data_IF_083337051541
#
_entry.id   IF_083337051541
#
_cell.length_a   1.000
_cell.length_b   1.000
_cell.length_c   1.000
_cell.angle_alpha   90.00
_cell.angle_beta   90.00
_cell.angle_gamma   90.00
#
_symmetry.space_group_name_H-M   'P 1'
#
loop_
_entity.id
_entity.type
_entity.pdbx_description
1 polymer ?
#
# COMPACT_ATOMS: atom_id res chain seq x y z
N UNK A 1 15.57 -19.15 11.10
CA UNK A 1 15.90 -18.04 11.66
C UNK A 1 16.75 -17.52 10.54
N UNK A 2 16.26 -16.53 9.29
CA UNK A 2 17.33 -16.01 7.93
C UNK A 2 18.30 -15.43 8.94
N UNK A 3 19.48 -15.72 8.02
CA UNK A 3 20.15 -15.33 8.67
C UNK A 3 20.58 -12.90 8.25
N UNK A 4 20.75 -11.87 9.10
CA UNK A 4 20.13 -10.75 8.39
C UNK A 4 21.99 -9.90 8.80
N UNK A 5 22.54 -8.97 8.43
CA UNK A 5 23.34 -8.33 8.74
C UNK A 5 23.16 -7.09 9.42
N UNK A 6 21.95 -6.22 9.34
CA UNK A 6 21.64 -5.33 10.32
C UNK A 6 20.25 -5.29 9.94
N UNK A 7 19.25 -4.37 10.76
CA UNK A 7 17.82 -3.84 10.51
C UNK A 7 17.76 -3.39 9.65
N UNK A 8 18.53 -2.48 9.08
CA UNK A 8 17.93 -1.66 7.74
C UNK A 8 17.83 -3.31 6.26
N UNK A 9 18.67 -3.88 6.10
CA UNK A 9 18.77 -4.97 5.36
C UNK A 9 17.58 -5.79 5.60
N UNK A 10 16.92 -5.66 6.37
CA UNK A 10 15.64 -6.46 6.76
C UNK A 10 14.52 -5.45 6.34
N UNK A 11 14.69 -3.99 6.77
CA UNK A 11 13.55 -3.14 6.41
C UNK A 11 13.49 -3.05 4.65
N UNK A 12 14.66 -2.86 3.52
CA UNK A 12 14.86 -3.07 2.94
C UNK A 12 14.16 -4.00 1.79
N UNK A 13 13.42 -5.29 2.61
CA UNK A 13 12.89 -6.39 1.51
C UNK A 13 11.66 -5.92 1.35
N UNK A 14 11.23 -5.01 2.49
CA UNK A 14 9.84 -4.91 2.56
C UNK A 14 9.33 -3.25 2.28
N UNK A 15 10.40 -2.44 2.25
CA UNK A 15 10.00 -1.03 2.29
C UNK A 15 9.24 -1.19 1.05
N UNK A 16 9.42 -1.44 -0.52
CA UNK A 16 9.26 -1.16 -1.94
C UNK A 16 7.75 -1.97 -1.72
N UNK A 17 7.16 -2.63 -0.59
CA UNK A 17 5.61 -3.05 -0.63
C UNK A 17 4.86 -2.71 -0.21
N UNK A 18 3.51 -2.13 -1.42
CA UNK A 18 2.58 -1.70 -1.18
C UNK A 18 1.78 -2.12 0.34
N UNK A 19 1.78 -1.46 1.75
CA UNK A 19 1.67 -2.00 2.74
C UNK A 19 0.26 -1.00 2.96
N UNK A 20 -1.12 -1.20 3.03
CA UNK A 20 -2.02 -1.43 3.60
C UNK A 20 -2.38 -1.82 4.45
N UNK A 21 -3.75 -1.80 5.61
CA UNK A 21 -4.06 -2.89 6.51
C UNK A 21 -4.38 -3.95 6.34
N UNK A 22 -4.70 -4.44 5.14
CA UNK A 22 -5.22 -5.57 4.61
C UNK A 22 -4.41 -5.42 3.06
N UNK A 23 -3.67 -6.38 2.64
CA UNK A 23 -3.11 -6.22 1.23
C UNK A 23 -2.09 -7.36 1.05
N UNK A 24 -1.61 -7.44 -0.25
CA UNK A 24 -0.78 -8.46 -0.35
C UNK A 24 0.53 -8.05 -0.02
N UNK A 25 1.07 -6.64 -0.11
CA UNK A 25 2.14 -5.99 0.59
C UNK A 25 2.42 -6.44 2.37
N UNK A 26 1.06 -6.49 2.67
CA UNK A 26 0.86 -6.41 4.38
C UNK A 26 1.45 -8.26 4.79
N UNK A 27 0.83 -9.15 3.79
CA UNK A 27 1.21 -10.28 4.41
C UNK A 27 2.39 -10.56 3.54
N UNK A 28 3.21 -9.90 2.33
CA UNK A 28 4.31 -10.74 2.35
C UNK A 28 5.02 -10.04 3.13
N UNK A 29 5.03 -8.80 3.99
CA UNK A 29 5.49 -8.13 5.30
C UNK A 29 5.89 -9.08 6.12
N UNK A 30 4.82 -9.70 6.95
CA UNK A 30 4.67 -10.69 7.68
C UNK A 30 5.49 -11.87 7.66
N UNK A 31 4.92 -12.75 6.26
CA UNK A 31 6.04 -13.75 6.29
C UNK A 31 7.45 -13.61 6.29
N UNK A 32 8.09 -12.13 5.24
CA UNK A 32 9.65 -11.72 5.49
C UNK A 32 9.97 -11.50 7.26
N UNK A 33 9.20 -11.14 7.77
CA UNK A 33 9.34 -10.82 9.24
C UNK A 33 9.44 -11.98 9.93
N UNK A 34 8.40 -12.93 9.49
CA UNK A 34 8.57 -14.08 10.44
C UNK A 34 9.66 -15.37 10.16
N UNK A 35 10.10 -14.82 8.75
CA UNK A 35 11.63 -15.91 8.14
C UNK A 35 12.56 -15.23 9.61
N UNK A 36 12.74 -14.26 9.90
CA UNK A 36 13.61 -13.46 10.67
C UNK A 36 13.00 -13.59 12.56
N UNK A 37 12.54 -14.31 12.67
CA UNK A 37 11.81 -15.13 14.11
C UNK A 37 12.75 -16.22 14.48
N UNK A 38 12.75 -16.41 15.46
CA UNK A 38 13.67 -17.54 15.99
C UNK A 38 12.20 -18.76 16.05
N UNK A 39 12.52 -19.67 15.75
CA UNK A 39 11.63 -21.00 16.25
C UNK A 39 10.92 -20.85 17.89
N UNK A 40 11.83 -20.38 18.56
CA UNK A 40 10.97 -20.50 20.09
C UNK A 40 10.11 -19.19 20.45
N UNK A 41 10.14 -18.17 18.95
CA UNK A 41 8.91 -16.90 19.52
C UNK A 41 7.38 -17.44 19.21
N UNK A 42 7.48 -18.71 18.74
CA UNK A 42 5.92 -19.04 18.51
C UNK A 42 5.13 -17.95 17.56
N UNK A 43 5.86 -17.68 16.43
CA UNK A 43 5.63 -16.78 15.41
C UNK A 43 4.62 -17.50 14.31
N UNK A 44 3.33 -17.15 14.20
CA UNK A 44 2.11 -17.36 13.69
C UNK A 44 1.32 -16.28 13.05
N UNK A 45 0.83 -16.13 11.70
CA UNK A 45 0.25 -14.78 10.97
C UNK A 45 -1.07 -15.95 10.86
N UNK A 46 -2.21 -14.77 11.46
CA UNK A 46 -3.42 -15.07 11.49
C UNK A 46 -4.35 -14.16 10.33
N UNK A 47 -5.24 -14.88 9.92
CA UNK A 47 -6.50 -14.33 9.16
C UNK A 47 -7.51 -14.11 9.60
N UNK A 48 -8.03 -13.13 9.21
CA UNK A 48 -9.84 -12.86 9.42
C UNK A 48 -10.81 -12.73 8.79
N UNK A 49 -12.15 -12.93 8.27
CA UNK A 49 -12.82 -13.23 6.93
C UNK A 49 -13.69 -11.47 7.14
N UNK A 50 -13.46 -10.60 6.15
CA UNK A 50 -14.00 -9.44 6.08
C UNK A 50 -15.05 -9.11 6.90
N UNK A 51 -15.33 -8.00 7.45
CA UNK A 51 -16.92 -7.15 7.83
C UNK A 51 -16.62 -8.31 9.30
N UNK A 52 -16.44 -9.23 9.88
CA UNK A 52 -16.10 -9.69 10.48
C UNK A 52 -15.97 -9.04 11.60
N UNK A 53 -17.00 -8.90 13.00
CA UNK A 53 -16.95 -7.45 14.25
C UNK A 53 -16.54 -7.96 15.04
N UNK A 54 -15.52 -7.48 15.51
CA UNK A 54 -14.05 -6.89 16.44
C UNK A 54 -14.90 -5.98 17.48
N UNK A 55 -15.39 -6.40 18.43
CA UNK A 55 -16.03 -5.30 19.63
C UNK A 55 -16.86 -4.40 18.90
N UNK A 56 -16.31 -3.32 19.12
CA UNK A 56 -17.01 -1.95 17.94
C UNK A 56 -16.28 -1.67 16.85
N UNK A 57 -15.63 -2.82 16.15
CA UNK A 57 -14.94 -2.02 14.90
C UNK A 57 -15.33 -3.49 13.86
N UNK A 58 -14.92 -3.72 12.77
CA UNK A 58 -15.31 -4.45 11.90
C UNK A 58 -13.60 -4.77 11.23
N UNK A 59 -13.42 -6.33 10.77
CA UNK A 59 -12.49 -6.50 9.94
C UNK A 59 -12.25 -5.61 8.54
N UNK A 60 -11.39 -4.74 8.23
CA UNK A 60 -11.69 -4.17 6.94
C UNK A 60 -11.70 -5.11 6.02
N UNK A 61 -12.35 -4.65 4.69
CA UNK A 61 -11.96 -5.62 3.10
C UNK A 61 -10.75 -4.81 2.79
N UNK A 62 -10.12 -5.57 2.00
CA UNK A 62 -8.56 -6.21 1.73
C UNK A 62 -9.04 -5.22 0.23
N UNK A 63 -7.91 -4.62 0.37
CA UNK A 63 -7.56 -3.53 -0.74
C UNK A 63 -6.53 -4.03 -1.62
N UNK A 64 -6.84 -4.29 -2.66
CA UNK A 64 -6.15 -4.71 -4.01
C UNK A 64 -5.99 -3.21 -4.92
N UNK A 65 -5.02 -3.34 -5.42
CA UNK A 65 -4.93 -2.19 -6.69
C UNK A 65 -4.18 -3.13 -8.15
N UNK A 66 -4.85 -2.88 -9.09
CA UNK A 66 -4.66 -3.32 -10.14
C UNK A 66 -3.90 -2.50 -11.01
N UNK A 67 -4.17 -1.16 -11.16
CA UNK A 67 -3.92 -0.13 -12.02
C UNK A 67 -4.20 1.05 -10.92
N UNK A 68 -3.69 1.68 -11.78
CA UNK A 68 -3.81 3.64 -11.12
C UNK A 68 -2.77 4.41 -11.59
N UNK A 69 -3.27 5.36 -12.36
CA UNK A 69 -2.44 6.48 -12.89
C UNK A 69 -3.48 7.77 -13.34
N UNK A 70 -3.03 8.81 -13.57
CA UNK A 70 -3.64 10.21 -14.39
C UNK A 70 -2.79 10.12 -15.53
N UNK A 71 -3.68 9.97 -16.64
CA UNK A 71 -2.98 10.30 -17.97
C UNK A 71 -3.56 11.52 -18.67
N UNK A 72 -3.24 12.47 -19.78
CA UNK A 72 -3.75 13.11 -20.11
C UNK A 72 -4.43 12.73 -21.76
N UNK A 73 -5.39 13.57 -22.81
CA UNK A 73 -5.70 13.06 -23.50
C UNK A 73 -4.55 12.60 -24.99
N UNK A 74 -3.36 12.91 -24.72
CA UNK A 74 -2.44 12.36 -25.69
C UNK A 74 -2.14 11.34 -25.29
N UNK A 75 -1.65 10.50 -24.67
CA UNK A 75 -1.71 9.36 -23.85
C UNK A 75 -0.73 9.33 -22.75
N UNK A 76 0.26 10.58 -22.17
CA UNK A 76 0.95 11.15 -21.21
C UNK A 76 0.72 10.17 -20.28
N UNK A 77 1.04 9.25 -19.31
CA UNK A 77 1.45 8.74 -17.80
C UNK A 77 1.72 10.11 -17.52
N UNK A 78 1.14 10.80 -16.61
CA UNK A 78 1.19 12.28 -15.80
C UNK A 78 1.31 11.52 -14.37
N UNK A 79 0.89 10.55 -13.91
CA UNK A 79 1.31 9.99 -12.75
C UNK A 79 0.62 8.62 -12.54
N UNK A 80 1.67 7.63 -12.29
CA UNK A 80 1.59 6.20 -12.31
C UNK A 80 1.81 5.25 -10.34
N UNK A 81 0.81 4.70 -10.21
CA UNK A 81 0.77 3.89 -8.96
C UNK A 81 2.11 3.25 -9.20
N UNK A 82 2.73 2.57 -10.53
CA UNK A 82 3.69 1.79 -10.53
C UNK A 82 5.23 2.26 -9.78
N UNK A 83 5.01 3.68 -10.07
CA UNK A 83 6.41 4.47 -9.77
C UNK A 83 6.69 4.77 -8.35
N UNK A 84 5.43 5.05 -7.71
CA UNK A 84 5.13 5.35 -6.49
C UNK A 84 4.02 5.03 -5.74
N UNK A 85 3.64 3.89 -4.60
CA UNK A 85 2.64 3.84 -3.87
C UNK A 85 2.18 4.78 -3.22
N UNK A 86 2.66 6.15 -3.16
CA UNK A 86 2.46 6.87 -2.44
C UNK A 86 1.25 8.00 -3.15
N UNK A 87 1.50 7.81 -4.67
CA UNK A 87 0.43 8.71 -5.44
C UNK A 87 -1.04 8.31 -5.80
N UNK A 88 -1.67 6.87 -4.91
CA UNK A 88 -2.86 6.71 -3.98
C UNK A 88 -2.58 7.21 -3.07
N UNK A 89 -4.04 8.06 -2.50
CA UNK A 89 -4.65 7.86 -0.95
C UNK A 89 -5.44 6.53 -1.04
N UNK A 90 -4.28 6.03 0.22
CA UNK A 90 -5.11 4.07 0.58
C UNK A 90 -6.38 4.20 0.82
N UNK A 91 -7.20 3.02 0.09
CA UNK A 91 -8.78 3.35 0.34
C UNK A 91 -9.31 3.68 -0.17
N UNK A 92 -8.76 4.34 -1.14
CA UNK A 92 -10.02 4.76 -2.21
C UNK A 92 -10.44 3.76 -3.55
N UNK A 93 -11.68 4.71 -3.19
CA UNK A 93 -12.74 3.59 -4.79
C UNK A 93 -12.28 4.01 -5.78
N UNK A 94 -12.60 2.43 -6.32
CA UNK A 94 -11.86 2.08 -8.27
C UNK A 94 -12.91 3.65 -9.09
N UNK A 95 -12.38 3.85 -9.53
CA UNK A 95 -12.92 4.85 -11.06
C UNK A 95 -11.81 4.76 -11.97
N UNK A 96 -13.25 5.17 -13.13
CA UNK A 96 -12.49 5.11 -14.33
C UNK A 96 -13.65 6.24 -15.40
N UNK A 97 -12.70 7.51 -15.01
CA UNK A 97 -13.30 8.62 -15.89
C UNK A 97 -12.78 9.46 -16.24
N UNK A 98 -12.85 10.58 -17.32
CA UNK A 98 -12.07 11.60 -17.97
C UNK A 98 -12.52 12.82 -16.76
N UNK A 99 -11.87 13.70 -16.25
CA UNK A 99 -12.42 14.69 -15.33
C UNK A 99 -11.78 15.75 -16.13
N UNK A 100 -12.10 16.91 -16.15
CA UNK A 100 -11.60 18.06 -16.65
C UNK A 100 -10.78 18.96 -15.29
N UNK A 101 -9.51 19.24 -15.42
CA UNK A 101 -8.97 20.06 -14.62
C UNK A 101 -9.43 20.52 -13.42
N UNK A 102 -10.61 21.07 -13.41
CA UNK A 102 -11.76 21.81 -12.78
C UNK A 102 -12.05 20.67 -11.61
N UNK A 103 -12.43 19.72 -12.14
CA UNK A 103 -13.18 18.66 -11.59
C UNK A 103 -11.95 17.06 -10.63
N UNK A 104 -10.97 17.60 -11.42
CA UNK A 104 -9.65 16.51 -10.77
C UNK A 104 -9.18 17.59 -9.24
N UNK A 105 -8.70 18.66 -9.45
CA UNK A 105 -8.08 19.79 -8.91
C UNK A 105 -8.59 19.36 -7.50
N UNK A 106 -9.81 18.77 -6.87
CA UNK A 106 -10.21 18.92 -5.75
C UNK A 106 -9.57 17.68 -4.96
N UNK A 107 -9.31 16.58 -5.95
CA UNK A 107 -8.60 15.09 -5.52
C UNK A 107 -6.88 15.30 -5.34
N UNK A 108 -6.59 16.37 -6.06
CA UNK A 108 -5.16 16.48 -5.62
C UNK A 108 -4.65 16.41 -4.09
N UNK A 109 -3.48 15.81 -3.81
CA UNK A 109 -2.80 16.26 -2.77
C UNK A 109 -1.51 16.42 -2.73
N UNK A 110 -0.85 17.49 -2.03
CA UNK A 110 0.47 18.16 -2.33
C UNK A 110 1.16 18.61 -1.15
N UNK A 111 2.58 19.17 -1.02
CA UNK A 111 3.08 19.53 -0.25
C UNK A 111 3.45 20.95 -0.59
N UNK A 112 2.85 21.99 -0.48
CA UNK A 112 3.24 23.56 -1.12
C UNK A 112 4.68 23.65 -0.58
N UNK A 113 5.28 23.37 0.40
CA UNK A 113 6.39 23.27 1.14
C UNK A 113 7.40 22.54 0.37
N UNK A 114 7.02 21.68 0.05
CA UNK A 114 7.83 20.73 -0.67
C UNK A 114 7.93 19.81 -1.73
N UNK A 115 7.96 20.68 -3.17
CA UNK A 115 7.02 20.48 -4.17
C UNK A 115 8.02 19.62 -5.26
N UNK A 116 9.65 19.12 -4.63
CA UNK A 116 10.49 18.43 -5.20
C UNK A 116 10.94 16.70 -4.79
N UNK A 117 10.07 16.80 -3.52
CA UNK A 117 10.44 15.18 -2.90
C UNK A 117 9.95 14.34 -3.11
#
# INVERSE_FOLDING_TARGET
MKPHPSLKSILAEFFPLHRTLASDGQDKTLEIVGSYMPDSSNYAIETYAPLTPVWTWKVPERYVIHEAYLESEDGERIVDFKDNPLHIVSYSLPIDKVLSFDELQPHLYFNEKRPHT
#
